data_IF_811864149093
#
_entry.id   IF_811864149093
#
_cell.length_a   1.000
_cell.length_b   1.000
_cell.length_c   1.000
_cell.angle_alpha   90.00
_cell.angle_beta   90.00
_cell.angle_gamma   90.00
#
_symmetry.space_group_name_H-M   'P 1'
#
loop_
_entity.id
_entity.type
_entity.pdbx_description
1 polymer ?
#
# COMPACT_ATOMS: atom_id res chain seq x y z
N UNK A 1 -17.59 14.77 -37.91
CA UNK A 1 -18.68 14.44 -37.23
C UNK A 1 -19.20 15.63 -36.51
N UNK A 2 -20.52 16.43 -36.62
CA UNK A 2 -20.79 17.41 -35.89
C UNK A 2 -21.59 17.39 -34.34
N UNK A 3 -20.96 16.99 -33.18
CA UNK A 3 -22.14 16.99 -31.80
C UNK A 3 -22.80 17.99 -31.85
N UNK A 4 -24.11 18.13 -31.81
CA UNK A 4 -25.16 18.84 -31.71
C UNK A 4 -25.00 19.28 -30.13
N UNK A 5 -24.71 20.24 -29.18
CA UNK A 5 -24.60 20.62 -27.99
C UNK A 5 -25.41 21.71 -28.18
N UNK A 6 -26.53 21.74 -27.45
CA UNK A 6 -27.50 22.57 -27.33
C UNK A 6 -27.86 24.15 -26.51
N UNK A 7 -27.93 25.01 -27.29
CA UNK A 7 -27.61 26.20 -26.17
C UNK A 7 -27.04 27.38 -27.02
N UNK A 8 -27.39 28.33 -27.49
CA UNK A 8 -27.19 29.26 -28.45
C UNK A 8 -25.60 29.54 -28.68
N UNK A 9 -24.08 28.80 -28.53
CA UNK A 9 -23.18 28.87 -28.79
C UNK A 9 -22.31 28.17 -30.12
N UNK A 10 -22.37 29.38 -31.09
CA UNK A 10 -21.06 28.76 -32.32
C UNK A 10 -20.11 29.05 -31.78
N UNK A 11 -19.78 27.94 -31.63
CA UNK A 11 -17.86 27.41 -31.91
C UNK A 11 -16.72 27.43 -33.05
N UNK A 12 -16.51 28.50 -33.70
CA UNK A 12 -15.93 28.05 -35.31
C UNK A 12 -13.84 27.82 -33.89
N UNK A 13 -13.70 26.85 -35.34
CA UNK A 13 -12.39 26.46 -35.07
C UNK A 13 -11.41 27.31 -36.20
N UNK A 14 -10.53 28.07 -36.19
CA UNK A 14 -10.31 29.36 -36.90
C UNK A 14 -8.90 28.38 -37.61
N UNK A 15 -8.19 28.17 -36.36
CA UNK A 15 -6.62 27.90 -37.48
C UNK A 15 -5.89 26.65 -36.36
N UNK A 16 -4.59 26.13 -36.83
CA UNK A 16 -4.40 25.35 -36.02
C UNK A 16 -2.51 25.90 -36.70
N UNK A 17 -1.74 26.41 -35.31
CA UNK A 17 -0.81 26.60 -35.35
C UNK A 17 0.35 26.61 -34.26
N UNK A 18 1.29 25.01 -34.89
CA UNK A 18 2.27 24.67 -33.68
C UNK A 18 1.07 23.81 -33.05
N UNK A 19 1.30 23.92 -31.69
CA UNK A 19 0.67 22.73 -30.42
C UNK A 19 -0.41 24.04 -29.85
N UNK A 20 -1.15 25.08 -30.64
CA UNK A 20 -2.34 25.93 -30.30
C UNK A 20 -3.35 25.94 -30.67
N UNK A 21 -4.83 25.49 -30.28
CA UNK A 21 -5.88 25.57 -30.72
C UNK A 21 -6.45 26.98 -30.78
N UNK A 22 -6.86 27.83 -31.36
CA UNK A 22 -7.64 28.99 -31.83
C UNK A 22 -9.06 28.88 -32.03
N UNK A 23 -9.82 29.10 -30.36
CA UNK A 23 -11.07 28.86 -30.46
C UNK A 23 -11.66 30.68 -31.08
N UNK A 24 -12.68 30.84 -31.48
CA UNK A 24 -13.58 31.98 -31.72
C UNK A 24 -14.72 31.73 -31.10
N UNK A 25 -15.07 32.31 -30.15
CA UNK A 25 -16.52 32.70 -29.63
C UNK A 25 -17.07 33.31 -30.12
N UNK A 26 -18.41 33.64 -30.99
CA UNK A 26 -19.22 34.68 -30.91
C UNK A 26 -20.60 34.74 -29.73
N UNK A 27 -20.09 36.19 -29.12
CA UNK A 27 -21.10 36.44 -28.26
C UNK A 27 -21.59 38.06 -28.82
N UNK A 28 -22.75 38.15 -28.42
CA UNK A 28 -23.83 39.42 -28.72
C UNK A 28 -22.05 40.83 -28.93
N UNK A 29 -21.67 41.09 -29.91
CA UNK A 29 -20.92 42.13 -30.61
C UNK A 29 -19.23 42.16 -30.28
N UNK A 30 -18.57 40.95 -29.82
CA UNK A 30 -17.26 41.00 -29.63
C UNK A 30 -16.65 39.44 -29.67
N UNK A 31 -16.19 39.49 -30.77
CA UNK A 31 -15.00 38.23 -30.92
C UNK A 31 -13.82 38.14 -30.14
N UNK A 32 -14.17 36.97 -29.46
CA UNK A 32 -13.15 36.94 -28.30
C UNK A 32 -12.10 35.52 -28.97
N UNK A 33 -11.39 35.82 -29.45
CA UNK A 33 -9.99 34.83 -29.69
C UNK A 33 -9.75 34.13 -28.02
N UNK A 34 -9.79 32.62 -27.92
CA UNK A 34 -9.09 32.01 -26.59
C UNK A 34 -8.22 30.79 -27.11
N UNK A 35 -6.76 31.23 -26.99
CA UNK A 35 -6.41 30.22 -27.39
C UNK A 35 -6.45 29.08 -26.03
N UNK A 36 -6.16 27.91 -26.33
CA UNK A 36 -6.31 26.73 -25.87
C UNK A 36 -4.95 26.23 -25.89
N UNK A 37 -4.09 26.19 -24.65
CA UNK A 37 -2.67 25.88 -25.19
C UNK A 37 -2.76 24.19 -24.59
N UNK A 38 -2.37 23.19 -26.09
CA UNK A 38 -2.46 22.10 -26.00
C UNK A 38 -1.34 21.42 -24.64
N UNK A 39 -0.28 21.86 -24.63
CA UNK A 39 1.04 21.73 -24.39
C UNK A 39 1.18 21.35 -22.69
N UNK A 40 0.00 21.37 -22.04
CA UNK A 40 -0.15 20.81 -20.77
C UNK A 40 -0.82 19.31 -20.60
N UNK A 41 -0.73 18.41 -21.52
CA UNK A 41 -1.64 17.48 -21.44
C UNK A 41 -0.52 16.13 -21.50
N UNK A 42 1.04 16.79 -20.89
CA UNK A 42 1.20 15.58 -20.36
C UNK A 42 0.84 14.29 -19.77
N UNK A 43 0.65 13.41 -20.19
CA UNK A 43 -0.26 12.23 -19.77
C UNK A 43 0.96 12.10 -18.75
N UNK A 44 -0.03 12.66 -16.90
CA UNK A 44 0.44 12.43 -15.42
C UNK A 44 0.92 11.10 -15.82
N UNK A 45 2.21 10.66 -15.84
CA UNK A 45 2.18 9.19 -15.58
C UNK A 45 2.13 8.70 -13.89
N UNK A 46 0.82 7.46 -14.45
CA UNK A 46 0.47 7.01 -12.94
C UNK A 46 1.78 6.48 -11.95
N UNK A 47 1.84 6.59 -11.26
CA UNK A 47 2.76 5.99 -9.87
C UNK A 47 2.53 4.79 -10.17
N UNK A 48 3.60 3.69 -10.45
CA UNK A 48 3.31 2.24 -10.39
C UNK A 48 3.88 2.18 -8.84
N UNK A 49 2.98 0.82 -7.74
CA UNK A 49 3.21 0.57 -6.89
C UNK A 49 2.88 -1.06 -6.98
N UNK A 50 4.02 -1.50 -7.14
CA UNK A 50 3.92 -3.07 -6.54
C UNK A 50 3.63 -3.46 -5.75
N UNK A 51 2.52 -4.51 -5.50
CA UNK A 51 2.27 -5.20 -4.05
C UNK A 51 2.47 -6.98 -4.47
N UNK A 52 4.10 -7.11 -3.32
CA UNK A 52 4.22 -9.08 -3.11
C UNK A 52 3.36 -9.18 -1.91
N UNK A 53 2.68 -9.91 -2.40
CA UNK A 53 1.50 -10.49 -1.67
C UNK A 53 0.75 -12.12 -1.71
N UNK A 54 0.31 -12.72 -0.34
CA UNK A 54 -0.42 -13.49 -0.70
C UNK A 54 -2.28 -13.19 -1.25
N UNK A 55 -2.55 -14.15 -2.51
CA UNK A 55 -4.20 -14.31 -2.77
C UNK A 55 -5.06 -13.85 -1.52
N UNK A 56 -5.78 -13.29 -1.40
CA UNK A 56 -7.54 -13.61 -0.34
C UNK A 56 -8.46 -13.31 -1.37
N UNK A 57 -8.72 -14.79 -1.39
CA UNK A 57 -10.41 -14.71 -2.75
C UNK A 57 -11.29 -13.94 -2.25
N UNK A 58 -11.51 -13.68 -0.68
CA UNK A 58 -12.70 -12.79 -0.20
C UNK A 58 -12.32 -11.40 -0.61
N UNK A 59 -11.21 -10.98 -1.08
CA UNK A 59 -11.10 -9.76 -1.40
C UNK A 59 -10.58 -8.72 -0.31
N UNK A 60 -10.89 -9.39 0.82
CA UNK A 60 -10.79 -8.28 2.10
C UNK A 60 -9.33 -8.27 2.57
N UNK A 61 -8.47 -8.79 1.78
CA UNK A 61 -6.51 -8.38 2.26
C UNK A 61 -5.97 -8.98 1.56
N UNK A 62 -4.84 -9.18 1.49
CA UNK A 62 -3.59 -9.29 -0.03
C UNK A 62 -3.21 -8.66 -0.94
N UNK A 63 -3.26 -9.16 -1.72
CA UNK A 63 -2.85 -8.66 -3.44
C UNK A 63 -4.37 -7.83 -3.99
N UNK A 64 -5.20 -8.48 -3.67
CA UNK A 64 -6.76 -8.20 -3.89
C UNK A 64 -7.07 -6.87 -2.95
N UNK A 65 -7.14 -6.72 -2.19
CA UNK A 65 -7.25 -5.60 -1.29
C UNK A 65 -5.86 -3.95 -1.87
N UNK A 66 -5.20 -4.80 -2.07
CA UNK A 66 -4.02 -3.73 -1.98
C UNK A 66 -4.38 -3.02 -3.64
N UNK A 67 -4.66 -3.84 -4.39
CA UNK A 67 -4.96 -3.57 -5.44
C UNK A 67 -6.30 -2.38 -5.69
N UNK A 68 -7.39 -2.63 -4.95
CA UNK A 68 -8.31 -1.56 -4.40
C UNK A 68 -7.73 -0.65 -4.00
N UNK A 69 -6.75 -0.60 -2.75
CA UNK A 69 -5.77 0.38 -2.44
C UNK A 69 -5.02 1.67 -3.24
N UNK A 70 -4.53 0.77 -3.84
CA UNK A 70 -3.69 1.26 -5.18
C UNK A 70 -4.41 2.45 -6.07
N UNK A 71 -5.73 1.32 -6.32
CA UNK A 71 -6.53 2.11 -7.27
C UNK A 71 -7.54 3.64 -6.69
N UNK A 72 -7.70 3.61 -5.28
CA UNK A 72 -8.05 4.69 -4.65
C UNK A 72 -7.70 5.71 -4.65
N UNK A 73 -6.00 5.50 -4.34
CA UNK A 73 -5.07 6.00 -3.96
C UNK A 73 -4.83 6.69 -5.70
N UNK A 74 -5.18 6.56 -7.11
CA UNK A 74 -4.39 7.24 -7.98
C UNK A 74 -3.70 6.90 -8.99
N UNK A 75 -2.78 5.64 -8.27
CA UNK A 75 -1.80 4.99 -8.79
C UNK A 75 -2.13 3.53 -9.83
N UNK A 76 -1.09 2.97 -10.65
CA UNK A 76 -1.41 1.84 -11.02
C UNK A 76 -0.74 0.39 -10.30
N UNK A 77 -1.36 0.09 -10.25
CA UNK A 77 -1.03 -1.78 -9.20
C UNK A 77 -0.63 -2.81 -10.09
N UNK A 78 0.48 -3.01 -9.91
CA UNK A 78 1.14 -4.32 -10.30
C UNK A 78 1.02 -5.32 -9.24
N UNK A 79 1.71 -6.82 -9.46
CA UNK A 79 1.47 -7.54 -8.27
C UNK A 79 2.23 -8.84 -8.61
N UNK A 80 2.75 -9.27 -7.86
CA UNK A 80 3.65 -10.73 -7.90
C UNK A 80 2.75 -11.32 -6.93
N UNK A 81 2.47 -12.67 -6.65
CA UNK A 81 1.65 -13.44 -5.91
C UNK A 81 2.78 -14.61 -5.07
N UNK A 82 2.92 -14.45 -3.69
CA UNK A 82 3.89 -15.35 -2.51
C UNK A 82 3.27 -16.68 -2.62
N UNK A 83 1.44 -16.70 -2.41
CA UNK A 83 1.07 -17.54 -2.28
C UNK A 83 -0.33 -17.27 -2.30
N UNK A 84 -1.22 -18.26 -2.38
CA UNK A 84 -3.16 -18.58 -2.92
C UNK A 84 -3.45 -19.05 -1.17
N UNK A 85 -4.27 -18.60 -1.33
CA UNK A 85 -5.56 -19.23 0.13
C UNK A 85 -6.49 -19.71 -0.66
N UNK A 86 -6.96 -20.52 0.31
CA UNK A 86 -8.51 -21.06 0.66
C UNK A 86 -8.82 -20.52 1.49
N UNK A 87 -9.56 -19.08 1.68
CA UNK A 87 -9.80 -18.15 2.57
C UNK A 87 -11.54 -17.61 2.33
N UNK A 88 -11.81 -16.98 3.47
CA UNK A 88 -13.27 -16.16 3.83
C UNK A 88 -13.84 -15.50 4.66
N UNK A 89 -14.68 -14.81 4.89
CA UNK A 89 -14.80 -14.08 6.16
C UNK A 89 -14.45 -14.54 7.25
N UNK A 90 -14.78 -15.89 7.45
CA UNK A 90 -14.87 -16.69 8.34
C UNK A 90 -13.07 -17.30 8.72
N UNK A 91 -12.48 -16.97 8.29
CA UNK A 91 -10.64 -17.33 8.38
C UNK A 91 -10.00 -18.06 7.21
N UNK A 92 -8.67 -18.26 7.10
CA UNK A 92 -7.80 -18.77 6.51
C UNK A 92 -7.86 -20.47 6.45
N UNK A 93 -8.07 -21.23 5.99
CA UNK A 93 -8.79 -23.07 5.70
C UNK A 93 -7.44 -23.58 5.58
N UNK A 94 -6.46 -23.08 4.36
CA UNK A 94 -4.91 -23.56 3.84
C UNK A 94 -4.51 -22.42 3.15
N UNK A 95 -3.14 -22.21 2.94
CA UNK A 95 -2.11 -22.04 2.29
C UNK A 95 -1.56 -22.57 1.32
N UNK A 96 -1.22 -22.33 0.42
CA UNK A 96 -0.55 -23.20 -0.96
C UNK A 96 0.51 -22.04 -0.75
N UNK A 97 1.75 -21.97 -0.75
CA UNK A 97 2.87 -21.13 -1.34
C UNK A 97 3.15 -21.25 -2.50
N UNK A 98 3.60 -20.20 -3.91
CA UNK A 98 3.47 -20.29 -4.40
C UNK A 98 5.25 -20.71 -4.45
N UNK A 99 5.92 -21.10 -5.75
CA UNK A 99 7.04 -21.76 -6.26
C UNK A 99 8.18 -20.54 -5.99
N UNK A 100 9.19 -20.76 -5.47
CA UNK A 100 10.58 -19.36 -5.00
C UNK A 100 10.67 -18.93 -6.81
N UNK A 101 10.68 -19.87 -7.95
CA UNK A 101 10.96 -19.72 -9.53
C UNK A 101 10.06 -18.67 -10.30
N UNK A 102 9.10 -19.27 -9.76
CA UNK A 102 7.42 -17.88 -10.31
C UNK A 102 8.04 -16.69 -9.74
N UNK A 103 7.89 -16.80 -8.54
CA UNK A 103 8.01 -15.23 -7.81
C UNK A 103 9.22 -14.63 -8.42
N UNK A 104 10.39 -15.55 -8.65
CA UNK A 104 11.87 -14.53 -8.90
C UNK A 104 11.36 -14.29 -10.59
N UNK A 105 11.08 -15.13 -10.74
CA UNK A 105 10.69 -14.86 -12.67
C UNK A 105 9.64 -13.72 -12.83
N UNK A 106 8.64 -13.28 -12.22
CA UNK A 106 7.50 -12.69 -11.98
C UNK A 106 7.99 -11.67 -11.68
N UNK A 107 8.76 -11.04 -11.15
CA UNK A 107 9.46 -9.65 -10.25
C UNK A 107 10.36 -9.24 -11.30
N UNK A 108 11.08 -9.99 -11.61
CA UNK A 108 12.38 -9.46 -12.74
C UNK A 108 11.58 -9.20 -14.24
N UNK A 109 9.90 -10.12 -14.38
CA UNK A 109 9.80 -9.34 -15.51
C UNK A 109 9.35 -8.25 -15.61
N UNK A 110 8.88 -8.04 -14.65
CA UNK A 110 7.88 -6.36 -13.31
C UNK A 110 8.98 -5.89 -14.11
N UNK A 111 10.12 -5.81 -13.21
CA UNK A 111 10.99 -4.86 -12.76
C UNK A 111 11.64 -4.85 -14.67
N UNK A 112 12.29 -5.82 -15.54
CA UNK A 112 12.59 -5.15 -16.75
C UNK A 112 11.45 -4.24 -17.55
N UNK A 113 9.95 -4.18 -17.37
CA UNK A 113 9.07 -3.57 -18.24
C UNK A 113 8.79 -1.99 -17.18
N UNK A 114 8.52 -2.39 -15.93
CA UNK A 114 8.03 -1.11 -15.25
C UNK A 114 8.88 -0.37 -14.53
N UNK A 115 8.51 1.16 -14.23
CA UNK A 115 9.32 2.45 -13.77
C UNK A 115 8.20 1.94 -12.38
N UNK A 116 9.14 0.76 -11.47
CA UNK A 116 8.21 0.97 -9.87
C UNK A 116 8.56 2.18 -9.25
N UNK A 117 7.66 2.53 -8.69
CA UNK A 117 7.91 4.10 -7.92
C UNK A 117 7.96 3.80 -6.52
N UNK A 118 7.05 2.49 -6.28
CA UNK A 118 7.16 1.70 -4.31
C UNK A 118 6.82 0.29 -4.71
N UNK A 119 7.70 -0.61 -3.39
CA UNK A 119 7.22 -1.66 -3.27
C UNK A 119 6.29 -1.56 -1.95
N UNK A 120 5.28 -2.51 -2.40
CA UNK A 120 4.47 -2.64 -0.93
C UNK A 120 4.73 -4.69 -0.96
N UNK A 121 5.61 -4.87 0.45
CA UNK A 121 5.23 -6.14 0.46
C UNK A 121 4.47 -6.56 1.74
N UNK A 122 4.06 -7.61 1.64
CA UNK A 122 2.72 -8.31 2.75
C UNK A 122 3.15 -9.72 2.72
N UNK A 123 1.69 -10.81 3.22
CA UNK A 123 2.32 -12.09 3.14
C UNK A 123 2.81 -12.76 2.23
N UNK A 124 4.16 -13.73 2.47
CA UNK A 124 5.27 -14.31 1.98
C UNK A 124 5.31 -15.85 1.81
N UNK A 125 4.21 -16.22 3.18
CA UNK A 125 3.53 -17.96 3.00
C UNK A 125 4.73 -18.64 3.39
N UNK A 126 5.76 -18.61 2.65
CA UNK A 126 7.22 -19.76 2.56
C UNK A 126 8.45 -18.99 3.19
N UNK A 127 9.58 -19.75 2.89
CA UNK A 127 10.58 -19.75 3.45
C UNK A 127 11.22 -18.96 2.06
N UNK A 128 10.92 -19.97 0.79
CA UNK A 128 11.29 -20.00 -0.51
C UNK A 128 10.82 -18.23 -0.79
N UNK A 129 9.51 -18.33 -0.83
CA UNK A 129 9.45 -16.87 -1.02
C UNK A 129 9.86 -16.06 -0.37
N UNK A 130 10.31 -15.65 0.56
CA UNK A 130 10.93 -14.88 1.56
C UNK A 130 12.62 -14.89 0.95
N UNK A 131 12.66 -16.13 0.35
CA UNK A 131 14.37 -16.32 -0.29
C UNK A 131 14.25 -15.25 -1.79
N UNK A 132 13.21 -15.75 -2.58
CA UNK A 132 13.29 -14.66 -3.42
C UNK A 132 12.57 -13.41 -3.56
N UNK A 133 12.18 -12.88 -2.83
CA UNK A 133 11.71 -11.46 -2.06
C UNK A 133 12.81 -10.98 -1.55
N UNK A 134 13.81 -11.60 -0.80
CA UNK A 134 15.03 -11.08 -0.66
C UNK A 134 15.95 -10.91 -1.20
N UNK A 135 16.43 -11.57 -2.21
CA UNK A 135 17.09 -11.70 -3.35
C UNK A 135 16.81 -10.71 -4.67
N UNK A 136 15.73 -10.35 -4.44
CA UNK A 136 14.80 -9.23 -5.62
C UNK A 136 15.70 -8.23 -4.77
N UNK A 137 15.16 -7.66 -3.41
CA UNK A 137 15.89 -6.60 -2.52
C UNK A 137 17.39 -6.32 -2.69
N UNK A 138 18.19 -7.54 -2.95
CA UNK A 138 19.46 -7.19 -3.31
C UNK A 138 19.72 -6.82 -4.37
N UNK A 139 19.04 -7.23 -5.29
CA UNK A 139 19.30 -7.24 -6.72
C UNK A 139 18.46 -5.84 -7.63
N UNK A 140 17.60 -5.51 -7.24
CA UNK A 140 16.93 -4.00 -7.47
C UNK A 140 16.64 -3.02 -6.46
N UNK A 141 17.06 -1.93 -6.76
CA UNK A 141 16.71 -0.58 -5.82
C UNK A 141 16.01 -0.03 -6.09
N UNK A 142 14.95 -0.16 -5.15
CA UNK A 142 13.25 0.60 -4.97
C UNK A 142 13.39 1.58 -4.23
N UNK A 143 13.64 3.08 -4.34
CA UNK A 143 13.28 4.01 -3.44
C UNK A 143 12.52 3.91 -1.91
N UNK A 144 11.24 3.27 -2.43
CA UNK A 144 10.10 3.27 -1.48
C UNK A 144 10.07 1.65 -1.22
N UNK A 145 10.31 0.58 -0.06
CA UNK A 145 9.87 -0.51 0.00
C UNK A 145 8.77 -0.52 1.36
N UNK A 146 7.61 -0.81 1.69
CA UNK A 146 7.38 -0.89 2.52
C UNK A 146 6.32 -2.43 2.65
N UNK A 147 7.21 -3.65 3.84
CA UNK A 147 6.82 -4.12 4.78
C UNK A 147 5.71 -4.13 5.92
N UNK A 148 4.53 -4.87 5.15
CA UNK A 148 3.96 -5.34 6.19
C UNK A 148 4.10 -6.91 6.76
N UNK A 149 4.45 -6.91 7.79
CA UNK A 149 5.45 -8.02 8.40
C UNK A 149 4.25 -9.67 9.03
N UNK A 150 3.30 -9.43 7.57
CA UNK A 150 2.43 -10.46 8.08
C UNK A 150 2.63 -11.94 8.91
N UNK A 151 2.69 -12.14 10.04
CA UNK A 151 2.80 -13.36 10.93
C UNK A 151 1.87 -14.24 10.93
N UNK A 152 0.62 -13.76 11.30
CA UNK A 152 -0.86 -14.26 11.48
C UNK A 152 -1.93 -13.92 11.18
N UNK A 153 -2.53 -14.57 10.62
CA UNK A 153 -3.81 -13.78 9.84
C UNK A 153 -4.75 -13.33 11.70
N UNK A 154 -5.85 -12.61 10.78
CA UNK A 154 -6.90 -12.01 11.93
C UNK A 154 -7.79 -13.28 12.32
N UNK A 155 -7.50 -14.22 12.00
CA UNK A 155 -8.13 -15.66 12.44
C UNK A 155 -7.08 -16.77 12.99
N UNK A 156 -6.17 -16.08 13.48
CA UNK A 156 -4.85 -16.55 14.38
C UNK A 156 -4.00 -17.88 13.77
N UNK A 157 -4.11 -17.98 11.99
CA UNK A 157 -3.40 -18.89 11.40
C UNK A 157 -2.41 -18.51 10.83
N UNK A 158 -0.84 -19.30 11.01
CA UNK A 158 0.06 -19.02 10.41
C UNK A 158 0.08 -18.61 9.04
N UNK A 159 1.01 -17.57 8.79
CA UNK A 159 0.91 -17.07 7.40
C UNK A 159 2.97 -17.07 7.25
N UNK A 160 3.59 -17.27 7.84
CA UNK A 160 4.68 -17.37 7.09
C UNK A 160 5.53 -18.47 7.76
N UNK A 161 6.06 -19.31 7.50
CA UNK A 161 6.93 -20.49 8.07
C UNK A 161 7.52 -20.04 8.80
N UNK A 162 8.78 -20.65 10.04
CA UNK A 162 9.67 -20.28 10.52
C UNK A 162 11.13 -19.77 9.86
N UNK A 163 11.21 -20.83 8.96
CA UNK A 163 12.80 -20.46 8.18
C UNK A 163 12.07 -18.92 7.06
N UNK A 164 10.83 -18.90 6.79
CA UNK A 164 10.64 -17.85 6.35
C UNK A 164 10.34 -16.34 7.06
N UNK A 165 10.30 -15.99 8.55
CA UNK A 165 10.50 -15.54 9.46
C UNK A 165 11.61 -15.10 9.71
N UNK A 166 12.76 -16.06 9.73
CA UNK A 166 14.30 -15.91 9.84
C UNK A 166 14.89 -15.43 8.48
N UNK A 167 14.31 -15.90 7.55
CA UNK A 167 15.01 -14.65 6.06
C UNK A 167 14.19 -13.35 6.49
N UNK A 168 13.34 -12.96 6.30
CA UNK A 168 12.60 -12.05 7.06
C UNK A 168 13.19 -11.23 8.19
N UNK A 169 14.09 -11.43 9.03
CA UNK A 169 14.02 -10.66 9.86
C UNK A 169 16.20 -10.64 9.62
N UNK A 170 16.75 -11.69 8.56
CA UNK A 170 18.27 -11.32 8.39
C UNK A 170 18.25 -10.63 7.42
N UNK A 171 17.13 -11.02 5.95
CA UNK A 171 17.72 -10.62 5.05
C UNK A 171 16.78 -9.24 4.53
N UNK A 172 15.24 -9.23 5.28
CA UNK A 172 14.75 -8.08 4.35
C UNK A 172 14.40 -7.04 5.11
N UNK A 173 14.71 -7.39 6.85
CA UNK A 173 14.43 -5.92 7.35
C UNK A 173 15.35 -5.01 6.99
N UNK A 174 16.10 -5.35 6.97
CA UNK A 174 17.47 -3.94 6.91
C UNK A 174 17.54 -3.77 5.46
N UNK A 175 16.78 -3.98 4.83
CA UNK A 175 16.77 -3.56 3.17
C UNK A 175 15.17 -2.74 2.74
N UNK A 176 14.55 -3.13 3.76
CA UNK A 176 13.08 -2.00 3.61
C UNK A 176 13.25 -0.27 4.11
N UNK A 177 12.35 0.32 3.59
CA UNK A 177 12.51 1.98 3.71
C UNK A 177 11.50 1.85 5.14
N UNK A 178 10.55 1.46 5.23
CA UNK A 178 9.63 1.27 6.67
C UNK A 178 9.24 -0.21 6.25
N UNK A 179 8.96 -0.66 7.78
CA UNK A 179 8.23 -1.41 7.98
C UNK A 179 7.14 -1.56 9.19
N UNK A 180 5.40 -2.02 8.55
CA UNK A 180 4.16 -1.57 9.24
C UNK A 180 3.97 -2.80 10.28
N UNK A 181 4.48 -3.29 11.44
CA UNK A 181 4.15 -4.07 12.36
C UNK A 181 3.18 -3.50 13.16
N UNK A 182 1.61 -4.63 13.49
CA UNK A 182 1.03 -4.38 14.40
C UNK A 182 2.45 -4.89 15.56
N UNK A 183 1.16 -4.69 16.86
CA UNK A 183 1.39 -4.79 18.64
C UNK A 183 2.05 -6.25 18.49
N UNK A 184 1.34 -7.20 17.92
CA UNK A 184 1.78 -8.95 18.11
C UNK A 184 3.34 -9.05 16.81
N UNK A 185 2.97 -8.25 16.18
CA UNK A 185 4.29 -8.56 15.03
C UNK A 185 5.76 -7.77 15.50
N UNK A 186 5.07 -6.71 15.93
CA UNK A 186 6.34 -5.98 16.42
C UNK A 186 6.90 -6.91 18.02
N UNK A 187 6.24 -7.49 18.72
CA UNK A 187 6.35 -8.46 19.37
C UNK A 187 7.50 -9.30 18.83
N UNK A 188 6.97 -9.93 17.93
CA UNK A 188 7.55 -11.31 17.64
C UNK A 188 8.82 -10.66 16.91
N UNK A 189 8.94 -9.88 16.50
CA UNK A 189 9.96 -9.44 15.53
C UNK A 189 11.00 -9.00 16.70
N UNK A 190 11.05 -8.78 17.00
CA UNK A 190 11.64 -7.64 18.92
C UNK A 190 11.99 -8.45 20.06
N UNK A 191 10.99 -9.81 19.26
CA UNK A 191 11.54 -10.87 20.34
C UNK A 191 11.25 -10.06 22.33
N UNK A 192 10.39 -9.03 22.10
CA UNK A 192 9.49 -8.41 23.23
C UNK A 192 7.96 -8.54 23.58
N UNK A 193 7.59 -8.40 24.71
CA UNK A 193 6.23 -8.22 25.07
C UNK A 193 6.09 -6.28 25.08
N UNK A 194 4.78 -6.46 23.86
CA UNK A 194 4.41 -5.48 23.35
C UNK A 194 3.25 -4.93 23.67
N UNK A 195 2.70 -4.34 24.95
CA UNK A 195 1.30 -4.19 25.21
C UNK A 195 0.48 -2.85 25.64
N UNK A 196 1.76 -2.03 25.10
CA UNK A 196 1.95 -0.38 25.75
C UNK A 196 2.40 0.44 24.68
N UNK A 197 2.50 1.51 25.13
CA UNK A 197 3.06 2.67 24.29
C UNK A 197 4.53 2.77 24.61
N UNK A 198 4.76 2.26 25.59
CA UNK A 198 6.37 2.17 26.08
C UNK A 198 6.77 0.94 25.80
N UNK A 199 6.14 0.00 25.93
CA UNK A 199 6.87 -1.63 25.09
C UNK A 199 7.14 -1.19 23.59
N UNK A 200 5.97 -0.21 22.62
CA UNK A 200 6.25 -0.34 21.43
C UNK A 200 7.51 0.80 21.02
N UNK A 201 7.44 1.93 21.84
CA UNK A 201 9.06 2.26 22.18
C UNK A 201 10.59 1.49 22.02
N UNK A 202 10.18 0.74 22.66
CA UNK A 202 10.92 -0.39 23.52
C UNK A 202 11.64 -1.13 22.31
N UNK A 203 10.56 -2.07 21.62
CA UNK A 203 10.10 -2.73 20.35
C UNK A 203 10.67 -1.82 18.62
N UNK A 204 10.08 -0.53 18.90
CA UNK A 204 11.28 0.32 17.65
C UNK A 204 12.84 -0.08 17.56
N UNK A 205 13.52 0.36 19.29
CA UNK A 205 14.24 0.75 19.45
C UNK A 205 15.72 -0.62 19.06
N UNK A 206 14.73 -1.60 19.37
CA UNK A 206 15.30 -3.31 18.92
C UNK A 206 15.14 -3.44 17.36
N UNK A 207 13.91 -3.05 16.87
CA UNK A 207 14.15 -3.21 15.07
C UNK A 207 15.04 -2.45 14.71
N UNK A 208 15.43 -1.14 14.96
CA UNK A 208 16.79 -0.01 14.52
C UNK A 208 17.89 -0.88 15.02
N UNK A 209 17.98 -1.24 15.88
CA UNK A 209 19.21 -2.06 15.72
C UNK A 209 19.64 -3.66 15.00
N UNK A 210 18.37 -3.99 14.55
CA UNK A 210 18.30 -5.03 13.53
C UNK A 210 18.56 -4.57 12.12
N UNK A 211 19.01 -3.11 11.73
CA UNK A 211 18.94 -2.30 10.80
C UNK A 211 17.68 -1.68 9.96
N UNK A 212 16.54 -1.91 10.96
CA UNK A 212 15.55 -0.85 10.28
C UNK A 212 15.06 0.40 10.37
N UNK A 213 15.90 1.60 8.93
CA UNK A 213 15.48 2.59 9.32
C UNK A 213 14.27 3.56 9.82
N UNK A 214 13.17 2.89 9.73
CA UNK A 214 11.88 3.51 9.88
C UNK A 214 10.98 2.74 10.09
N UNK A 215 10.27 2.34 11.33
CA UNK A 215 9.44 1.53 11.54
C UNK A 215 7.87 2.34 12.29
N UNK A 216 6.73 1.60 11.56
CA UNK A 216 5.60 2.10 11.60
C UNK A 216 4.60 1.21 13.12
N UNK A 217 5.11 1.24 13.87
CA UNK A 217 3.64 0.00 14.77
C UNK A 217 2.70 0.73 14.64
N UNK A 218 1.41 -0.08 14.47
CA UNK A 218 0.30 -0.21 14.59
C UNK A 218 -0.18 -0.45 15.86
N UNK A 219 -1.61 -0.03 16.75
CA UNK A 219 -1.38 0.49 18.28
C UNK A 219 -3.31 -0.01 18.30
N UNK A 220 -3.85 -0.62 16.84
CA UNK A 220 -5.24 -0.82 16.76
C UNK A 220 -5.38 -2.05 18.61
N UNK A 221 -4.54 -2.55 18.94
CA UNK A 221 -4.80 -3.48 20.23
C UNK A 221 -4.32 -3.09 21.30
N UNK A 222 -4.16 -1.88 21.61
CA UNK A 222 -4.06 -1.17 22.59
C UNK A 222 -5.46 -0.12 23.31
N UNK A 223 -4.88 0.65 24.20
CA UNK A 223 -6.43 1.80 24.51
C UNK A 223 -5.73 2.60 25.16
N UNK A 224 -5.43 3.92 24.41
CA UNK A 224 -5.71 4.56 23.37
C UNK A 224 -4.80 3.58 22.08
N UNK A 225 -5.58 3.44 20.84
CA UNK A 225 -5.29 2.62 20.03
C UNK A 225 -4.11 3.69 19.27
N UNK A 226 -3.10 4.23 19.75
CA UNK A 226 -2.11 5.12 19.00
C UNK A 226 -0.96 4.13 17.91
N UNK A 227 -0.76 4.77 17.26
CA UNK A 227 0.19 4.73 16.87
C UNK A 227 1.88 4.96 16.68
N UNK A 228 2.78 4.65 16.43
CA UNK A 228 3.98 4.70 17.08
C UNK A 228 4.80 4.81 15.80
N UNK A 229 5.08 5.99 14.84
CA UNK A 229 6.09 6.12 14.57
C UNK A 229 7.91 6.06 14.62
N UNK A 230 8.28 5.32 14.47
CA UNK A 230 9.75 5.57 15.06
C UNK A 230 10.61 5.65 13.76
N UNK A 231 11.53 6.62 13.58
CA UNK A 231 13.01 6.97 12.15
C UNK A 231 13.93 7.18 13.23
N UNK A 232 15.01 6.67 12.88
CA UNK A 232 16.22 6.20 13.53
C UNK A 232 16.78 7.61 13.57
N UNK A 233 17.54 8.19 14.02
CA UNK A 233 17.84 9.59 14.59
C UNK A 233 17.02 10.61 14.83
N UNK A 234 15.74 10.56 14.82
CA UNK A 234 14.45 11.43 14.94
C UNK A 234 13.81 11.06 15.89
N UNK A 235 12.94 12.04 16.42
CA UNK A 235 11.83 12.10 17.68
C UNK A 235 10.74 11.46 17.35
N UNK A 236 10.58 10.05 18.03
CA UNK A 236 9.06 9.48 17.46
C UNK A 236 8.02 10.46 17.38
N UNK A 237 7.23 9.94 16.39
CA UNK A 237 5.77 10.55 16.43
C UNK A 237 4.46 9.92 16.80
N UNK A 238 3.71 9.99 17.54
CA UNK A 238 2.63 9.44 17.77
C UNK A 238 1.58 9.77 17.06
N UNK A 239 1.03 9.13 16.03
CA UNK A 239 -0.59 9.68 15.70
C UNK A 239 -1.61 8.60 16.35
N UNK A 240 -2.63 9.59 16.91
CA UNK A 240 -3.54 9.45 17.76
C UNK A 240 -5.09 8.83 17.02
N UNK A 241 -4.97 8.00 17.76
CA UNK A 241 -6.47 6.51 17.17
C UNK A 241 -7.61 7.01 18.32
N UNK A 242 -8.52 6.35 17.43
CA UNK A 242 -9.65 6.33 18.02
C UNK A 242 -10.47 4.91 17.56
N UNK A 243 -10.88 4.06 18.39
CA UNK A 243 -11.33 2.92 18.53
C UNK A 243 -12.91 3.91 17.36
N UNK A 244 -13.17 2.62 16.33
CA UNK A 244 -14.11 2.45 15.44
C UNK A 244 -14.61 1.50 15.52
N UNK A 245 -16.05 1.32 15.97
CA UNK A 245 -16.88 0.37 16.75
C UNK A 245 -16.91 -0.11 14.94
N UNK A 246 -16.94 -1.47 14.90
CA UNK A 246 -17.67 -2.36 13.44
C UNK A 246 -16.77 -3.82 13.58
N UNK A 247 -17.56 -4.91 12.79
CA UNK A 247 -17.16 -5.84 12.88
C UNK A 247 -16.46 -6.28 10.96
N UNK A 248 -16.04 -5.30 10.58
CA UNK A 248 -15.46 -5.47 9.36
C UNK A 248 -13.82 -4.46 9.67
N UNK A 249 -13.20 -5.53 9.99
CA UNK A 249 -11.44 -5.27 10.21
C UNK A 249 -10.41 -5.87 9.66
N UNK A 250 -11.19 -6.36 8.83
CA UNK A 250 -10.26 -7.80 7.61
C UNK A 250 -9.43 -6.91 6.86
N UNK A 251 -8.11 -7.01 6.69
CA UNK A 251 -7.14 -6.47 5.81
C UNK A 251 -6.99 -4.87 6.39
N UNK A 252 -7.05 -4.46 7.46
CA UNK A 252 -6.76 -3.24 8.21
C UNK A 252 -5.16 -2.52 7.38
N UNK A 253 -4.56 -3.89 7.99
CA UNK A 253 -3.17 -3.71 7.90
C UNK A 253 -2.56 -3.65 6.37
N UNK A 254 -3.28 -4.36 5.73
CA UNK A 254 -2.99 -4.14 4.49
C UNK A 254 -3.33 -3.21 3.65
N UNK A 255 -4.51 -2.45 4.15
CA UNK A 255 -5.10 -1.10 3.47
C UNK A 255 -4.16 -0.04 3.96
N UNK A 256 -3.80 -0.32 5.18
CA UNK A 256 -2.90 0.97 5.84
C UNK A 256 -1.55 0.64 4.87
N UNK A 257 -0.50 -0.33 5.19
CA UNK A 257 0.84 -0.33 4.53
C UNK A 257 0.94 0.01 2.87
N UNK A 258 -0.16 -0.38 2.40
CA UNK A 258 -0.54 -0.19 0.97
C UNK A 258 -1.06 1.45 0.71
N UNK A 259 -2.11 2.24 1.26
CA UNK A 259 -1.89 3.29 1.33
C UNK A 259 -0.69 4.30 2.02
N UNK A 260 0.45 3.87 2.88
CA UNK A 260 1.78 4.13 2.66
C UNK A 260 2.34 4.24 1.91
N UNK A 261 2.48 3.14 1.17
CA UNK A 261 3.43 3.00 -0.54
C UNK A 261 2.78 4.08 -1.33
N UNK A 262 1.83 4.06 -1.47
CA UNK A 262 0.99 4.91 -2.91
C UNK A 262 1.48 6.72 -2.31
N UNK A 263 1.04 6.96 -0.69
CA UNK A 263 1.44 8.29 -0.44
C UNK A 263 3.28 8.69 -1.25
N UNK A 264 3.73 7.63 -0.45
CA UNK A 264 5.58 7.75 -1.03
C UNK A 264 5.22 7.78 -2.18
N UNK A 265 4.76 6.98 -3.04
CA UNK A 265 4.88 6.83 -4.66
C UNK A 265 4.23 8.26 -5.24
N UNK A 266 3.62 8.72 -4.18
CA UNK A 266 3.07 10.03 -4.94
C UNK A 266 3.96 11.44 -4.05
N UNK A 267 4.95 11.14 -3.61
CA UNK A 267 5.74 11.87 -3.40
C UNK A 267 5.87 12.69 -1.76
N UNK A 268 4.94 12.16 -1.01
CA UNK A 268 4.47 12.64 0.45
C UNK A 268 5.98 12.20 0.78
N UNK A 269 6.29 12.66 2.47
CA UNK A 269 7.28 12.22 3.42
C UNK A 269 6.36 11.20 3.93
N UNK A 270 7.45 10.69 4.92
CA UNK A 270 7.12 9.28 5.44
C UNK A 270 6.23 9.94 6.66
N UNK A 271 6.15 10.97 7.35
CA UNK A 271 5.10 11.54 8.43
C UNK A 271 3.71 11.62 7.99
N UNK A 272 3.99 12.95 6.82
CA UNK A 272 2.26 13.01 5.98
C UNK A 272 1.88 11.42 5.27
N UNK A 273 2.74 10.83 4.97
CA UNK A 273 2.00 9.44 4.36
C UNK A 273 1.49 8.19 5.50
N UNK A 274 2.61 8.59 6.65
CA UNK A 274 1.62 7.41 7.57
C UNK A 274 0.23 8.36 8.46
N UNK A 275 0.06 9.58 8.29
CA UNK A 275 -0.41 10.08 8.43
C UNK A 275 -2.02 9.80 7.76
N UNK A 276 -2.13 9.97 6.49
CA UNK A 276 -2.58 10.40 5.41
C UNK A 276 -3.23 8.58 5.51
N UNK A 277 -2.39 7.52 5.46
CA UNK A 277 -2.88 5.78 5.40
C UNK A 277 -3.95 5.72 6.74
N UNK A 278 -3.35 6.27 7.55
CA UNK A 278 -4.32 6.03 9.10
C UNK A 278 -5.68 6.68 8.84
N UNK A 279 -5.96 7.71 8.01
CA UNK A 279 -7.16 8.73 7.75
C UNK A 279 -7.69 7.75 7.04
N UNK A 280 -7.17 7.14 5.61
CA UNK A 280 -7.52 6.26 4.93
C UNK A 280 -8.47 5.17 5.36
N UNK A 281 -7.57 4.78 6.27
CA UNK A 281 -8.37 2.99 7.11
C UNK A 281 -9.01 3.66 7.96
N UNK A 282 -9.31 4.68 8.43
CA UNK A 282 -10.07 4.76 9.68
C UNK A 282 -11.43 5.43 8.70
N UNK A 283 -11.57 6.22 7.35
CA UNK A 283 -12.76 5.95 6.61
C UNK A 283 -12.93 4.90 5.99
N UNK A 284 -12.22 4.54 6.03
CA UNK A 284 -12.68 2.68 5.10
C UNK A 284 -13.36 1.52 6.21
N UNK A 285 -13.01 1.91 7.81
CA UNK A 285 -13.68 1.22 8.93
C UNK A 285 -15.24 2.02 8.57
N UNK A 286 -15.39 3.27 9.03
CA UNK A 286 -16.26 3.96 9.00
C UNK A 286 -17.57 3.77 7.22
N UNK A 287 -16.83 3.15 6.90
CA UNK A 287 -17.86 2.71 5.13
C UNK A 287 -17.81 1.51 5.12
N UNK A 288 -17.33 0.35 6.00
CA UNK A 288 -16.87 -0.79 5.46
C UNK A 288 -18.12 -1.15 5.28
N UNK A 289 -18.59 -2.45 4.41
CA UNK A 289 -19.56 -3.04 4.50
C UNK A 289 -19.88 -4.58 4.97
N UNK A 290 -20.90 -4.70 5.83
CA UNK A 290 -21.04 -5.62 6.06
C UNK A 290 -21.43 -6.79 5.05
N UNK A 291 -20.09 -7.64 4.63
CA UNK A 291 -19.82 -8.68 3.77
C UNK A 291 -19.34 -10.06 4.83
N UNK A 292 -20.06 -11.36 4.14
CA UNK A 292 -19.87 -12.75 5.04
C UNK A 292 -20.06 -12.77 6.23
N UNK A 293 -20.12 -13.42 6.45
CA UNK A 293 -20.84 -13.83 7.90
C UNK A 293 -19.99 -13.97 9.40
N UNK A 294 -18.75 -13.53 8.86
CA UNK A 294 -17.14 -13.47 9.73
C UNK A 294 -17.05 -12.12 9.78
N UNK A 295 -15.50 -11.57 10.25
CA UNK A 295 -14.70 -10.44 10.37
C UNK A 295 -15.00 -9.86 8.95
N UNK A 296 -15.48 -9.42 8.32
CA UNK A 296 -15.66 -8.35 7.21
C UNK A 296 -14.36 -7.98 6.55
N UNK A 297 -14.57 -7.11 5.45
CA UNK A 297 -13.32 -6.60 4.71
C UNK A 297 -13.54 -5.63 5.15
N UNK A 298 -12.98 -4.39 5.06
CA UNK A 298 -12.37 -2.54 5.16
C UNK A 298 -12.51 -2.14 4.21
N UNK A 299 -12.34 -2.84 3.06
CA UNK A 299 -12.49 -1.91 1.49
C UNK A 299 -12.58 -2.90 0.34
#
# INVERSE_FOLDING_TARGET
MAGHLSGDTCVNLIAFKGDRFFIVKRGSGQKRLLALDMTTNKKKLLPIVLSIAGHDPSSGAGITADIKTIAAHGCYGVTCVTALTVQSARGVKRVDPVEGQLITETLEQLMGDLDIAAVKIGMLGSGEAAKSVAAFLKRHWVKFVVLDPIVLSSSGAELISRDGLQVLKERILGRVYVATPNIHEAATLADLNVTSLDEMHAAAARLHEMGLRNVMITGGHIDPPDDLLSQEGKKPVILKGHKIPGRSTHGTGCAFSTALACNLALGSDLAASAKAAKHFVEAALRKAPAIGQGIGPVI
#
